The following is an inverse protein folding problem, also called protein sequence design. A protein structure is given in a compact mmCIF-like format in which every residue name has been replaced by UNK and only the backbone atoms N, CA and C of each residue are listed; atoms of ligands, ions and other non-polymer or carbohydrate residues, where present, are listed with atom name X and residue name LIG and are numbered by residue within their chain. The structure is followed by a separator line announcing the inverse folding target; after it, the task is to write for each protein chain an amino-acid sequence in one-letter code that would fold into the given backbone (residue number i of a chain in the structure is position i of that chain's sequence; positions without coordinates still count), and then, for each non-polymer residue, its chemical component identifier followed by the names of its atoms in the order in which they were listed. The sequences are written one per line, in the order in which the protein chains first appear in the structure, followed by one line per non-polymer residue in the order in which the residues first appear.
data_IF_916457172644
#
_entry.id   IF_916457172644
#
_cell.length_a   1.000
_cell.length_b   1.000
_cell.length_c   1.000
_cell.angle_alpha   90.00
_cell.angle_beta   90.00
_cell.angle_gamma   90.00
#
_symmetry.space_group_name_H-M   'P 1'
#
loop_
_entity.id
_entity.type
_entity.pdbx_description
1 polymer ?
#
# COMPACT_ATOMS: atom_id res chain seq x y z
N UNK A 1 -17.62 -5.64 19.44
CA UNK A 1 -17.78 -4.85 18.20
C UNK A 1 -17.25 -4.96 17.16
N UNK A 2 -17.57 -4.93 16.17
CA UNK A 2 -16.71 -5.07 15.00
C UNK A 2 -16.19 -3.82 14.57
N UNK A 3 -14.85 -3.48 13.88
CA UNK A 3 -14.48 -2.16 13.86
C UNK A 3 -15.37 -1.98 12.25
N UNK A 4 -15.08 -0.34 11.61
CA UNK A 4 -15.93 -0.05 10.73
C UNK A 4 -15.12 -0.04 9.39
N UNK A 5 -15.41 -0.22 8.51
CA UNK A 5 -14.38 0.49 7.45
C UNK A 5 -14.58 1.55 7.00
N UNK A 6 -13.50 2.31 6.83
CA UNK A 6 -13.84 3.66 6.33
C UNK A 6 -13.61 4.02 5.34
N UNK A 7 -13.81 5.05 4.07
CA UNK A 7 -13.25 6.07 2.97
C UNK A 7 -12.68 6.92 4.09
N UNK A 8 -11.75 7.38 3.54
CA UNK A 8 -10.92 8.64 4.17
C UNK A 8 -9.97 9.31 3.09
N UNK A 9 -10.05 10.46 3.49
CA UNK A 9 -8.77 11.23 2.32
C UNK A 9 -7.76 11.56 2.76
N UNK A 10 -6.63 10.79 2.50
CA UNK A 10 -5.16 11.23 2.77
C UNK A 10 -4.85 12.48 2.29
N UNK A 11 -4.12 12.93 3.56
CA UNK A 11 -3.54 14.23 3.09
C UNK A 11 -1.84 14.20 2.94
N UNK A 12 -1.45 13.58 4.09
CA UNK A 12 0.03 13.41 4.09
C UNK A 12 0.38 11.72 3.52
N UNK A 13 0.71 11.60 2.54
CA UNK A 13 0.76 9.97 2.19
C UNK A 13 1.79 9.01 2.60
N UNK A 14 2.74 10.03 2.70
CA UNK A 14 4.14 9.37 3.64
C UNK A 14 3.55 9.35 4.78
N UNK A 15 3.57 9.87 5.60
CA UNK A 15 3.16 9.60 7.03
C UNK A 15 2.01 8.96 7.32
N UNK A 16 0.82 8.79 6.43
CA UNK A 16 -0.05 7.49 6.52
C UNK A 16 0.26 6.52 6.26
N UNK A 17 1.42 6.16 5.59
CA UNK A 17 1.75 4.84 5.64
C UNK A 17 2.86 4.40 6.28
N UNK A 18 3.46 5.38 6.76
CA UNK A 18 4.30 5.14 7.98
C UNK A 18 3.50 4.82 9.35
N UNK A 19 2.41 5.46 9.53
CA UNK A 19 1.61 5.15 10.46
C UNK A 19 0.97 3.61 10.17
N UNK A 20 0.43 3.26 9.40
CA UNK A 20 -0.09 1.95 9.29
C UNK A 20 0.78 1.09 9.07
N UNK A 21 2.14 0.70 9.00
CA UNK A 21 3.15 -0.25 8.87
C UNK A 21 3.25 -0.73 10.27
N UNK A 22 3.22 0.02 11.57
CA UNK A 22 3.07 -0.75 12.60
C UNK A 22 1.85 -1.55 12.98
N UNK A 23 0.89 -1.42 12.88
CA UNK A 23 -0.36 -1.83 13.06
C UNK A 23 -0.22 -2.90 12.37
N UNK A 24 0.35 -3.52 11.45
CA UNK A 24 0.16 -4.72 10.68
C UNK A 24 0.99 -6.16 11.08
N UNK A 25 0.90 -7.16 10.61
CA UNK A 25 1.59 -7.90 11.01
C UNK A 25 2.64 -8.65 9.78
N UNK A 26 4.01 -9.44 9.78
CA UNK A 26 4.70 -10.18 8.92
C UNK A 26 3.78 -10.85 7.78
N UNK A 27 3.19 -11.23 7.72
CA UNK A 27 1.90 -11.60 7.23
C UNK A 27 1.26 -10.64 5.87
N UNK A 28 1.59 -9.48 6.29
CA UNK A 28 0.85 -7.73 5.38
C UNK A 28 2.11 -7.78 4.19
N UNK A 29 1.61 -7.73 3.41
CA UNK A 29 2.56 -7.03 1.79
C UNK A 29 2.18 -5.49 1.81
N UNK A 30 3.07 -4.32 1.59
CA UNK A 30 3.02 -3.21 0.94
C UNK A 30 3.18 -3.54 -0.48
N UNK A 31 2.16 -3.22 -1.15
CA UNK A 31 1.48 -3.06 -2.54
C UNK A 31 2.08 -1.77 -3.35
N UNK A 32 3.05 -1.48 -3.86
CA UNK A 32 3.12 -0.42 -4.93
C UNK A 32 2.89 -0.52 -6.29
N UNK A 33 1.91 0.46 -6.92
CA UNK A 33 2.00 0.05 -8.50
C UNK A 33 1.99 1.87 -9.27
N UNK A 34 2.98 1.64 -10.00
CA UNK A 34 3.62 3.02 -11.03
C UNK A 34 4.72 3.17 -11.52
N UNK A 35 5.27 4.14 -11.66
CA UNK A 35 6.96 4.03 -11.98
C UNK A 35 7.46 4.04 -10.27
N UNK A 36 8.13 2.80 -10.72
CA UNK A 36 9.34 2.56 -9.80
C UNK A 36 10.79 2.46 -9.98
N UNK A 37 11.10 3.97 -10.74
CA UNK A 37 12.16 4.28 -10.64
C UNK A 37 13.40 4.69 -9.43
N UNK A 38 12.89 5.01 -8.76
CA UNK A 38 13.36 5.61 -7.51
C UNK A 38 12.93 4.73 -6.39
N UNK A 39 12.57 3.38 -6.52
CA UNK A 39 12.70 2.31 -5.37
C UNK A 39 13.86 1.87 -5.21
N UNK A 40 14.26 1.63 -4.40
CA UNK A 40 16.22 0.91 -3.79
C UNK A 40 15.68 -0.49 -3.68
N UNK A 41 15.26 -1.59 -4.12
CA UNK A 41 14.99 -2.93 -3.84
C UNK A 41 16.14 -3.47 -2.82
N UNK A 42 17.69 -3.42 -2.98
CA UNK A 42 18.79 -4.16 -2.60
C UNK A 42 18.45 -4.35 -0.95
N UNK A 43 17.95 -3.17 0.23
CA UNK A 43 17.39 -3.73 1.25
C UNK A 43 16.10 -3.88 1.85
N UNK A 44 15.31 -4.31 0.48
CA UNK A 44 14.01 -4.91 1.10
C UNK A 44 13.66 -6.12 0.77
N UNK A 45 14.33 -7.01 1.98
CA UNK A 45 14.02 -8.90 2.08
C UNK A 45 12.73 -8.76 1.05
N UNK A 46 12.91 -9.83 0.67
CA UNK A 46 11.65 -10.56 -0.29
C UNK A 46 11.09 -9.73 -1.30
N UNK A 47 11.31 -8.44 -1.36
CA UNK A 47 10.27 -7.49 -2.23
C UNK A 47 10.74 -8.04 -3.41
N UNK A 48 9.37 -8.47 -4.45
CA UNK A 48 9.19 -8.81 -5.62
C UNK A 48 8.64 -7.69 -6.54
N UNK A 49 9.55 -7.20 -7.90
CA UNK A 49 8.97 -6.60 -8.63
C UNK A 49 8.50 -7.16 -9.76
N UNK A 50 6.94 -6.76 -10.80
CA UNK A 50 6.87 -7.39 -11.39
C UNK A 50 6.41 -6.02 -12.76
N UNK A 51 7.01 -6.28 -13.88
CA UNK A 51 6.68 -5.35 -14.77
C UNK A 51 4.89 -5.55 -15.20
N UNK A 52 4.85 -4.26 -15.48
CA UNK A 52 3.35 -4.16 -15.65
C UNK A 52 2.88 -3.93 -17.56
N UNK A 53 2.10 -4.41 -18.25
CA UNK A 53 2.27 -3.29 -19.77
C UNK A 53 1.68 -2.29 -19.48
N UNK A 54 2.35 -1.06 -19.85
CA UNK A 54 1.19 0.03 -20.09
C UNK A 54 1.29 0.17 -20.98
N UNK A 55 0.53 1.11 -22.07
CA UNK A 55 0.18 1.41 -23.39
C UNK A 55 1.30 2.74 -23.51
N UNK A 56 1.65 3.63 -22.61
CA UNK A 56 2.88 4.56 -22.84
C UNK A 56 4.35 4.06 -22.81
N UNK A 57 4.99 3.73 -23.90
CA UNK A 57 6.04 3.55 -24.16
C UNK A 57 7.16 4.31 -23.57
N UNK A 58 6.78 5.47 -22.64
CA UNK A 58 8.37 6.23 -22.38
C UNK A 58 8.08 5.27 -20.93
N UNK A 59 7.08 4.78 -19.91
CA UNK A 59 7.65 4.27 -18.98
C UNK A 59 7.25 2.99 -18.63
N UNK A 60 7.72 2.30 -20.10
CA UNK A 60 7.72 1.02 -20.25
C UNK A 60 8.62 -0.27 -19.22
N UNK A 61 9.76 0.53 -18.73
CA UNK A 61 10.55 -0.18 -18.28
C UNK A 61 10.76 0.31 -16.53
N UNK A 62 10.18 1.59 -16.06
CA UNK A 62 10.18 1.64 -14.80
C UNK A 62 8.82 1.17 -14.46
N UNK A 63 7.78 1.21 -14.98
CA UNK A 63 6.67 1.02 -14.29
C UNK A 63 6.38 -0.35 -14.39
N UNK A 64 5.36 -0.40 -13.01
CA UNK A 64 4.95 -2.25 -12.58
C UNK A 64 4.42 -1.92 -11.33
N UNK A 65 4.82 -3.54 -10.61
CA UNK A 65 4.04 -4.12 -9.41
C UNK A 65 5.50 -3.76 -8.24
N UNK A 66 5.53 -3.30 -7.49
CA UNK A 66 6.54 -3.52 -6.40
C UNK A 66 5.68 -4.03 -5.42
N UNK A 67 5.91 -5.54 -4.66
CA UNK A 67 5.01 -6.44 -3.45
C UNK A 67 6.92 -6.15 -2.43
N UNK A 68 6.20 -6.02 -1.63
CA UNK A 68 7.05 -5.96 0.03
C UNK A 68 6.42 -6.59 1.02
N UNK A 69 6.97 -7.79 1.67
CA UNK A 69 6.82 -8.40 2.23
C UNK A 69 7.16 -7.44 3.79
N UNK A 70 6.15 -6.94 4.77
CA UNK A 70 5.95 -6.71 5.95
C UNK A 70 6.91 -6.86 6.84
N UNK A 71 8.35 -7.48 6.84
CA UNK A 71 9.05 -8.14 8.15
C UNK A 71 9.61 -6.97 8.95
N UNK A 72 9.88 -7.16 9.97
CA UNK A 72 10.58 -6.04 10.90
C UNK A 72 11.55 -5.12 10.10
N UNK A 73 12.19 -6.08 9.31
CA UNK A 73 13.44 -5.00 8.46
C UNK A 73 13.06 -4.45 7.48
N UNK A 74 12.19 -4.31 6.94
CA UNK A 74 11.39 -4.04 5.47
C UNK A 74 10.56 -2.60 6.21
N UNK A 75 10.26 -2.72 7.35
CA UNK A 75 9.29 -2.13 7.98
C UNK A 75 10.06 -0.92 8.59
N UNK A 76 11.02 -0.99 8.91
CA UNK A 76 12.32 -0.23 9.18
C UNK A 76 12.90 0.57 8.17
N UNK A 77 13.60 0.05 7.19
CA UNK A 77 14.22 0.27 6.08
C UNK A 77 12.84 0.98 5.23
N UNK A 78 11.54 0.90 5.28
CA UNK A 78 10.50 1.91 4.44
C UNK A 78 10.41 3.05 5.46
N UNK A 79 10.40 2.83 6.46
CA UNK A 79 9.86 4.24 7.44
C UNK A 79 11.19 5.00 7.67
N UNK A 80 12.28 4.51 7.21
CA UNK A 80 13.74 5.65 7.91
C UNK A 80 14.08 5.46 6.40
N UNK A 81 14.46 4.86 5.28
CA UNK A 81 14.79 5.49 4.12
C UNK A 81 14.24 5.46 3.18
N UNK A 82 12.86 4.72 2.46
CA UNK A 82 12.54 4.22 1.37
C UNK A 82 11.43 5.24 1.07
N UNK A 83 10.54 5.03 1.84
CA UNK A 83 9.01 5.96 2.07
C UNK A 83 9.24 7.54 1.30
N UNK A 84 10.32 8.47 2.13
CA UNK A 84 9.90 9.64 2.09
C UNK A 84 11.00 9.83 0.08
N UNK A 85 11.78 9.09 -0.26
CA UNK A 85 12.39 8.94 -1.81
C UNK A 85 11.56 8.50 -2.86
N UNK A 86 10.61 7.31 -2.33
CA UNK A 86 9.48 6.56 -3.75
C UNK A 86 8.56 7.79 -4.18
N UNK A 87 8.48 8.99 -3.82
CA UNK A 87 7.28 9.89 -4.20
C UNK A 87 6.16 9.57 -4.78
N UNK A 88 5.12 9.05 -2.78
CA UNK A 88 4.01 8.74 -3.68
C UNK A 88 2.61 9.15 -4.51
N UNK A 89 2.83 10.15 -4.23
CA UNK A 89 2.11 11.46 -5.06
C UNK A 89 2.37 11.24 -6.63
N UNK A 90 3.48 11.46 -6.79
CA UNK A 90 3.90 11.78 -8.09
C UNK A 90 4.18 10.45 -9.15
N UNK A 91 4.49 9.29 -8.44
CA UNK A 91 5.44 8.46 -9.66
C UNK A 91 4.82 6.98 -9.10
N UNK A 92 3.41 6.88 -7.82
CA UNK A 92 3.14 5.98 -7.26
C UNK A 92 1.58 5.81 -7.84
N UNK A 93 1.34 5.16 -8.98
CA UNK A 93 -0.53 4.88 -9.28
C UNK A 93 -0.90 4.89 -7.86
N UNK A 94 -0.79 3.85 -7.05
CA UNK A 94 -1.69 2.95 -6.38
C UNK A 94 -0.85 2.74 -5.06
N UNK A 95 -1.34 2.36 -4.02
CA UNK A 95 -0.85 1.76 -2.96
C UNK A 95 -1.62 0.93 -2.33
N UNK A 96 -1.49 -0.37 -1.79
CA UNK A 96 -2.03 -1.31 -0.75
C UNK A 96 -1.44 -1.87 0.14
N UNK A 97 -2.40 -2.34 1.19
CA UNK A 97 -1.63 -3.15 1.96
C UNK A 97 -2.37 -4.17 2.15
N UNK A 98 -1.72 -5.45 1.48
CA UNK A 98 -2.49 -6.62 1.31
C UNK A 98 -2.24 -7.82 2.55
N UNK A 99 -3.53 -8.64 2.67
CA UNK A 99 -3.19 -9.62 3.84
C UNK A 99 -3.63 -10.96 3.17
N UNK A 100 -3.38 -12.08 3.00
CA UNK A 100 -3.65 -13.13 2.44
C UNK A 100 -5.10 -13.19 1.70
N UNK A 101 -4.48 -11.96 0.53
CA UNK A 101 -5.99 -11.41 -0.40
C UNK A 101 -6.71 -10.48 -0.08
N UNK A 102 -6.64 -10.22 1.05
CA UNK A 102 -7.74 -9.36 2.01
C UNK A 102 -6.48 -7.76 1.82
N UNK A 103 -7.70 -6.60 1.23
CA UNK A 103 -7.01 -5.40 1.06
C UNK A 103 -7.69 -4.52 2.63
N UNK A 104 -6.29 -4.05 3.42
CA UNK A 104 -6.83 -3.77 4.60
C UNK A 104 -6.30 -2.12 4.42
N UNK A 105 -5.54 -1.75 3.48
CA UNK A 105 -5.86 -0.09 2.93
C UNK A 105 -5.68 -0.22 1.16
N UNK A 106 -6.33 0.61 0.70
CA UNK A 106 -6.60 0.44 -0.66
C UNK A 106 -6.11 2.16 -1.04
N UNK A 107 -5.36 3.58 -1.63
CA UNK A 107 -5.51 4.30 -1.87
C UNK A 107 -5.11 4.39 -3.52
N UNK A 108 -5.77 4.56 -4.26
CA UNK A 108 -5.73 4.74 -5.92
C UNK A 108 -5.37 5.91 -6.23
N UNK A 109 -4.91 6.32 -7.80
CA UNK A 109 -4.91 7.77 -8.50
C UNK A 109 -3.96 8.63 -7.56
N UNK A 110 -2.54 7.69 -7.37
CA UNK A 110 -1.71 8.90 -6.20
C UNK A 110 -2.40 9.62 -5.00
N UNK A 111 -3.12 8.99 -4.11
CA UNK A 111 -4.09 9.63 -3.10
C UNK A 111 -5.00 10.55 -3.29
N UNK A 112 -5.00 10.99 -4.07
CA UNK A 112 -5.98 12.28 -5.10
C UNK A 112 -7.45 11.86 -4.93
N UNK A 113 -7.69 10.45 -5.22
CA UNK A 113 -9.21 9.88 -4.81
C UNK A 113 -9.26 9.48 -3.32
N UNK A 114 -10.70 9.06 -2.84
CA UNK A 114 -10.52 8.85 -1.49
C UNK A 114 -10.13 7.80 -1.49
N UNK A 115 -9.29 7.30 -0.37
CA UNK A 115 -8.75 5.84 -0.24
C UNK A 115 -9.60 5.38 1.00
N UNK A 116 -9.50 3.80 0.78
CA UNK A 116 -9.84 2.59 2.01
C UNK A 116 -9.48 2.24 2.92
N UNK A 117 -9.68 2.33 4.13
CA UNK A 117 -8.94 2.35 5.00
C UNK A 117 -10.28 0.84 6.09
N UNK A 118 -9.49 -0.54 6.29
CA UNK A 118 -10.55 -1.71 6.28
C UNK A 118 -10.69 -1.47 8.13
N UNK A 119 -11.59 -2.54 8.31
CA UNK A 119 -12.05 -2.75 9.63
C UNK A 119 -10.80 -3.47 10.50
N UNK A 120 -9.32 -3.76 9.79
CA UNK A 120 -8.59 -4.00 10.32
C UNK A 120 -7.99 -3.71 11.73
N UNK A 121 -8.13 -2.19 11.14
CA UNK A 121 -7.38 -0.81 12.04
C UNK A 121 -8.36 -0.50 13.07
N UNK A 122 -8.03 -0.24 14.53
CA UNK A 122 -9.26 0.01 15.45
C UNK A 122 -9.24 1.14 15.77
N UNK A 123 -11.15 1.68 15.87
CA UNK A 123 -11.09 3.20 15.80
C UNK A 123 -10.34 4.22 15.95
N UNK A 124 -10.03 3.79 17.50
CA UNK A 124 -9.18 4.86 18.50
C UNK A 124 -8.03 5.02 17.78
N UNK A 125 -7.19 4.37 16.72
CA UNK A 125 -6.12 4.51 15.83
C UNK A 125 -6.23 5.13 14.89
N UNK A 126 -7.71 5.24 13.99
CA UNK A 126 -8.10 6.08 13.01
C UNK A 126 -8.36 7.61 13.74
N UNK A 127 -8.90 7.73 14.81
CA UNK A 127 -9.08 8.94 15.51
C UNK A 127 -7.65 9.82 15.43
N UNK A 128 -6.62 9.19 16.11
CA UNK A 128 -5.36 9.43 15.92
C UNK A 128 -4.56 10.17 14.47
N UNK A 129 -5.09 9.30 13.51
CA UNK A 129 -4.52 9.95 12.11
C UNK A 129 -5.75 10.97 11.60
N UNK A 130 -6.73 11.13 12.16
CA UNK A 130 -7.63 12.18 12.01
C UNK A 130 -7.37 13.35 12.47
N UNK A 131 -7.08 13.35 14.06
CA UNK A 131 -6.47 14.26 14.99
C UNK A 131 -5.21 15.15 14.79
N UNK A 132 -4.24 13.97 13.86
CA UNK A 132 -2.96 14.39 13.65
C UNK A 132 -3.24 15.46 12.15
N UNK A 133 -4.10 15.39 11.82
CA UNK A 133 -4.61 15.65 9.87
C UNK A 133 -3.79 15.28 8.81
N UNK A 134 -3.62 13.62 8.87
CA UNK A 134 -2.71 12.90 8.23
C UNK A 134 -4.23 12.23 7.23
N UNK A 135 -5.79 12.46 7.81
CA UNK A 135 -6.75 11.60 6.88
C UNK A 135 -7.84 12.60 7.57
N UNK A 136 -8.76 12.50 6.67
CA UNK A 136 -9.95 12.93 7.35
C UNK A 136 -10.41 11.67 6.96
N UNK A 137 -12.05 11.50 7.52
CA UNK A 137 -12.78 10.72 7.43
C UNK A 137 -14.20 11.43 6.51
N UNK A 138 -14.52 10.44 5.82
CA UNK A 138 -15.50 11.06 4.40
C UNK A 138 -16.64 10.14 5.17
N UNK A 139 -16.52 8.65 5.04
CA UNK A 139 -17.58 7.84 5.72
C UNK A 139 -17.00 6.70 6.15
N UNK A 140 -18.12 6.01 7.47
CA UNK A 140 -17.75 4.71 7.98
C UNK A 140 -18.75 3.90 7.53
N UNK A 141 -18.87 2.63 7.36
CA UNK A 141 -19.48 1.96 7.08
C UNK A 141 -19.39 0.30 7.58
N UNK A 142 -20.37 -0.45 7.66
CA UNK A 142 -20.06 -1.83 8.11
C UNK A 142 -18.98 -2.40 7.26
N UNK A 143 -18.73 -3.62 7.45
CA UNK A 143 -17.58 -4.59 7.59
C UNK A 143 -17.78 -5.42 5.76
N UNK A 144 -16.95 -4.05 4.62
CA UNK A 144 -17.14 -4.91 3.23
C UNK A 144 -15.64 -5.82 3.29
N UNK A 145 -15.45 -7.00 3.66
CA UNK A 145 -14.34 -7.84 3.21
C UNK A 145 -14.04 -7.28 1.82
N UNK A 146 -13.45 -6.37 1.32
CA UNK A 146 -12.96 -5.66 0.31
C UNK A 146 -11.82 -7.32 0.09
N UNK A 147 -12.19 -7.90 -1.05
CA UNK A 147 -11.11 -9.26 -1.62
C UNK A 147 -10.21 -8.28 -2.67
N UNK A 148 -9.28 -8.68 -2.82
CA UNK A 148 -8.25 -8.51 -4.10
C UNK A 148 -8.40 -9.23 -5.57
N UNK A 149 -9.53 -8.44 -6.06
CA UNK A 149 -10.02 -9.22 -7.56
C UNK A 149 -8.83 -10.31 -8.11
N UNK A 150 -9.74 -11.06 -9.09
CA UNK A 150 -8.63 -12.31 -9.62
C UNK A 150 -7.50 -11.70 -10.27
N UNK A 151 -6.48 -11.81 -9.60
CA UNK A 151 -4.72 -11.12 -10.20
C UNK A 151 -4.74 -12.54 -11.53
N UNK A 152 -4.31 -11.61 -12.41
CA UNK A 152 -3.99 -13.03 -13.45
C UNK A 152 -2.57 -13.80 -12.98
N UNK A 153 -2.98 -14.85 -12.53
CA UNK A 153 -2.06 -15.95 -12.38
C UNK A 153 -1.00 -16.40 -13.56
N UNK A 154 0.71 -15.30 -13.24
CA UNK A 154 1.88 -16.43 -13.98
C UNK A 154 3.05 -16.36 -12.94
N UNK A 155 2.81 -17.29 -12.14
CA UNK A 155 3.72 -17.94 -11.94
C UNK A 155 3.60 -19.13 -12.62
N UNK A 156 5.27 -18.99 -13.37
CA UNK A 156 6.11 -19.80 -13.71
C UNK A 156 7.02 -20.37 -13.43
N UNK A 157 6.26 -21.48 -12.27
CA UNK A 157 7.77 -22.11 -10.91
C UNK A 157 8.53 -22.66 -12.04
N UNK A 158 9.61 -21.95 -12.44
CA UNK A 158 10.71 -22.93 -13.25
C UNK A 158 11.70 -23.72 -11.69
N UNK A 159 11.02 -25.22 -11.82
CA UNK A 159 11.74 -25.83 -11.10
C UNK A 159 12.56 -26.58 -11.94
N UNK A 160 14.02 -26.42 -12.25
CA UNK A 160 15.31 -27.14 -12.48
C UNK A 160 15.45 -28.37 -11.62
#
# INVERSE_FOLDING_TARGET
MENPTYQIKVRYAVECVKHLLPQVDAATSLVLVGDLSQCRLGKLDGAVRESIVVENPVFRESYGRLTIPLSGLNKYELKKNQLPRIGLRQRISEVQLERYGRLLFHASNSFQDEAMLSDWFRPYFVQELEHEGIIAVIQSGQSATTTVGERPFRFQFAYQ
#
